data_IF_826694419915
#
_entry.id   IF_826694419915
#
_cell.length_a   1.000
_cell.length_b   1.000
_cell.length_c   1.000
_cell.angle_alpha   90.00
_cell.angle_beta   90.00
_cell.angle_gamma   90.00
#
_symmetry.space_group_name_H-M   'P 1'
#
loop_
_entity.id
_entity.type
_entity.pdbx_description
1 polymer ?
#
# COMPACT_ATOMS: atom_id res chain seq x y z
N UNK A 1 37.15 -38.99 2.31
CA UNK A 1 36.30 -39.59 3.48
C UNK A 1 36.17 -38.77 4.54
N UNK A 2 35.85 -37.38 4.57
CA UNK A 2 35.63 -36.48 5.45
C UNK A 2 34.27 -36.95 6.37
N UNK A 3 34.82 -37.39 7.44
CA UNK A 3 33.24 -37.60 8.74
C UNK A 3 33.11 -36.05 9.05
N UNK A 4 32.12 -35.97 8.99
CA UNK A 4 31.09 -34.68 9.08
C UNK A 4 30.85 -34.96 10.88
N UNK A 5 31.29 -33.77 11.59
CA UNK A 5 31.34 -34.33 12.91
C UNK A 5 30.25 -33.94 13.56
N UNK A 6 29.21 -35.01 14.29
CA UNK A 6 27.98 -35.58 14.28
C UNK A 6 27.39 -33.96 15.39
N UNK A 7 28.69 -33.59 16.30
CA UNK A 7 27.75 -32.60 16.92
C UNK A 7 27.63 -30.84 16.59
N UNK A 8 28.15 -30.84 15.79
CA UNK A 8 28.29 -29.89 14.30
C UNK A 8 26.54 -29.23 14.21
N UNK A 9 26.32 -30.85 13.47
CA UNK A 9 24.92 -31.38 12.86
C UNK A 9 24.09 -30.99 14.22
N UNK A 10 24.51 -31.21 15.34
CA UNK A 10 23.16 -31.63 16.10
C UNK A 10 22.89 -29.82 16.64
N UNK A 11 23.90 -29.10 16.68
CA UNK A 11 24.03 -27.76 17.47
C UNK A 11 23.05 -26.93 16.28
N UNK A 12 23.29 -27.03 15.05
CA UNK A 12 22.55 -26.58 14.28
C UNK A 12 21.06 -26.87 14.37
N UNK A 13 20.83 -28.03 14.28
CA UNK A 13 19.52 -28.54 14.31
C UNK A 13 18.81 -28.35 15.55
N UNK A 14 19.56 -27.74 16.87
CA UNK A 14 18.74 -27.56 18.21
C UNK A 14 18.69 -25.86 17.83
N UNK A 15 19.34 -25.17 17.52
CA UNK A 15 19.18 -23.81 17.25
C UNK A 15 17.79 -24.00 15.97
N UNK A 16 17.43 -24.59 15.00
CA UNK A 16 16.46 -24.07 14.42
C UNK A 16 15.22 -24.56 15.03
N UNK A 17 15.22 -25.76 15.86
CA UNK A 17 14.18 -26.29 16.19
C UNK A 17 13.55 -24.87 17.36
N UNK A 18 14.29 -24.38 17.72
CA UNK A 18 14.45 -23.11 18.95
C UNK A 18 13.80 -21.87 18.51
N UNK A 19 14.20 -21.15 17.11
CA UNK A 19 13.98 -19.95 16.00
C UNK A 19 12.39 -20.47 15.95
N UNK A 20 12.18 -21.90 15.68
CA UNK A 20 10.78 -22.06 14.84
C UNK A 20 9.82 -22.01 16.02
N UNK A 21 10.16 -22.66 17.17
CA UNK A 21 9.29 -22.65 18.28
C UNK A 21 8.62 -21.31 18.59
N UNK A 22 9.44 -19.92 18.34
CA UNK A 22 9.15 -18.62 18.80
C UNK A 22 8.38 -18.14 18.03
N UNK A 23 8.56 -18.34 16.38
CA UNK A 23 7.58 -18.31 15.41
C UNK A 23 6.62 -18.29 15.46
N UNK A 24 6.53 -20.10 15.33
CA UNK A 24 4.98 -20.94 15.59
C UNK A 24 4.32 -20.74 16.68
N UNK A 25 4.57 -20.30 17.76
CA UNK A 25 3.61 -20.25 19.37
C UNK A 25 2.33 -19.83 18.94
N UNK A 26 1.91 -19.35 18.16
CA UNK A 26 0.38 -18.64 18.11
C UNK A 26 -0.32 -19.71 17.50
N UNK A 27 -0.11 -20.61 16.71
CA UNK A 27 -0.43 -21.52 15.97
C UNK A 27 0.25 -22.77 16.50
N UNK A 28 0.41 -23.11 17.07
CA UNK A 28 1.25 -24.49 17.74
C UNK A 28 0.45 -25.05 19.08
N UNK A 29 -0.27 -23.88 19.38
CA UNK A 29 -1.12 -24.43 20.58
C UNK A 29 -2.84 -25.27 19.59
N UNK A 30 -2.79 -24.95 18.59
CA UNK A 30 -3.86 -25.84 18.34
C UNK A 30 -3.95 -27.11 17.50
N UNK A 31 -2.75 -27.49 17.13
CA UNK A 31 -2.44 -28.31 16.57
C UNK A 31 -1.10 -29.51 16.99
N UNK A 32 -1.02 -30.30 17.69
CA UNK A 32 -0.38 -31.02 18.51
C UNK A 32 -0.11 -32.56 16.92
N UNK A 33 1.31 -31.62 16.27
CA UNK A 33 1.37 -32.19 15.11
C UNK A 33 2.61 -32.57 14.75
N UNK A 34 3.12 -33.68 13.81
CA UNK A 34 4.17 -34.81 14.11
C UNK A 34 4.93 -34.21 12.61
N UNK A 35 6.41 -34.68 12.66
CA UNK A 35 7.96 -34.13 11.43
C UNK A 35 7.19 -33.89 10.61
N UNK A 36 6.67 -34.84 9.72
CA UNK A 36 6.30 -34.69 8.25
C UNK A 36 5.47 -33.26 8.09
N UNK A 37 4.26 -32.95 8.69
CA UNK A 37 3.45 -31.24 8.72
C UNK A 37 4.38 -30.55 9.24
N UNK A 38 5.80 -30.09 9.51
CA UNK A 38 6.64 -29.34 10.00
C UNK A 38 6.76 -28.61 8.47
N UNK A 39 6.51 -29.78 7.18
CA UNK A 39 7.28 -29.17 5.85
C UNK A 39 6.21 -28.02 5.70
N UNK A 40 5.05 -29.05 5.53
CA UNK A 40 3.49 -28.29 5.27
C UNK A 40 3.10 -27.34 6.01
N UNK A 41 3.84 -27.27 6.94
CA UNK A 41 3.47 -25.37 7.67
C UNK A 41 4.19 -25.11 7.42
N UNK A 42 5.72 -24.94 7.23
CA UNK A 42 6.56 -24.24 6.52
C UNK A 42 6.06 -23.25 4.83
N UNK A 43 5.79 -24.68 4.27
CA UNK A 43 5.38 -24.30 2.87
C UNK A 43 3.88 -23.60 2.89
N UNK A 44 2.96 -23.66 3.93
CA UNK A 44 2.08 -22.88 3.86
C UNK A 44 2.31 -21.07 4.59
N UNK A 45 3.62 -21.42 5.59
CA UNK A 45 3.94 -20.16 5.76
C UNK A 45 5.07 -19.29 4.60
N UNK A 46 5.63 -20.03 3.40
CA UNK A 46 5.97 -19.18 2.14
C UNK A 46 4.90 -18.64 1.86
N UNK A 47 3.83 -19.30 1.41
CA UNK A 47 2.83 -19.47 0.21
C UNK A 47 2.22 -18.14 0.79
N UNK A 48 1.59 -17.46 2.33
CA UNK A 48 1.19 -16.72 2.41
C UNK A 48 2.01 -15.66 2.48
N UNK A 49 3.31 -15.12 2.80
CA UNK A 49 3.64 -14.66 2.62
C UNK A 49 3.96 -14.12 1.09
N UNK A 50 4.07 -14.96 0.48
CA UNK A 50 4.62 -14.53 -1.13
C UNK A 50 3.09 -13.92 -1.38
N UNK A 51 1.97 -14.40 -1.03
CA UNK A 51 0.57 -13.86 -1.75
C UNK A 51 0.36 -12.60 -0.74
N UNK A 52 0.62 -12.25 0.39
CA UNK A 52 0.96 -10.94 1.29
C UNK A 52 1.59 -9.75 0.39
N UNK A 53 3.13 -10.54 -0.06
CA UNK A 53 3.86 -9.21 -0.70
C UNK A 53 3.33 -8.83 -2.20
N UNK A 54 2.74 -9.98 -3.12
CA UNK A 54 1.56 -9.93 -4.20
C UNK A 54 0.99 -8.86 -4.41
N UNK A 55 -0.22 -9.14 -2.81
CA UNK A 55 -1.87 -8.01 -2.70
C UNK A 55 -0.91 -6.99 -2.56
N UNK A 56 -0.04 -6.77 -1.72
CA UNK A 56 0.99 -5.25 -1.24
C UNK A 56 1.67 -4.75 -2.51
N UNK A 57 1.89 -5.55 -3.23
CA UNK A 57 2.43 -4.80 -4.50
C UNK A 57 1.32 -4.24 -5.36
N UNK A 58 0.59 -5.36 -5.38
CA UNK A 58 -0.70 -4.83 -6.77
C UNK A 58 -1.42 -3.70 -6.01
N UNK A 59 -1.77 -3.44 -4.81
CA UNK A 59 -2.53 -2.30 -4.39
C UNK A 59 -1.47 -0.85 -4.09
N UNK A 60 -0.58 -1.32 -4.07
CA UNK A 60 0.29 0.02 -3.36
C UNK A 60 1.28 0.48 -4.60
N UNK A 61 1.93 -0.60 -5.60
CA UNK A 61 3.17 -0.62 -6.04
C UNK A 61 3.90 -0.89 -5.29
N UNK A 62 4.39 -0.35 -4.03
CA UNK A 62 5.47 -0.92 -3.32
C UNK A 62 5.72 -1.30 -2.42
N UNK A 63 4.11 -1.97 -1.44
CA UNK A 63 4.14 -1.92 -0.21
C UNK A 63 4.84 -3.89 -0.30
N UNK A 64 4.67 -4.46 -0.94
CA UNK A 64 5.57 -5.49 -1.05
C UNK A 64 7.11 -5.73 -0.98
N UNK A 65 7.24 -4.67 -1.49
CA UNK A 65 8.97 -4.48 -0.90
C UNK A 65 9.36 -3.96 0.07
N UNK A 66 8.66 -3.21 0.82
CA UNK A 66 8.65 -2.73 2.17
C UNK A 66 7.80 -3.78 3.21
N UNK A 67 7.35 -4.44 2.89
CA UNK A 67 7.18 -5.54 3.96
C UNK A 67 8.20 -6.70 3.67
N UNK A 68 8.72 -6.96 2.43
CA UNK A 68 10.04 -7.64 2.20
C UNK A 68 11.13 -7.37 2.73
N UNK A 69 11.27 -6.18 3.36
CA UNK A 69 12.24 -5.39 4.36
C UNK A 69 11.42 -5.42 5.41
N UNK A 70 10.50 -5.65 5.72
CA UNK A 70 10.22 -4.90 7.10
C UNK A 70 10.62 -6.80 7.75
N UNK A 71 10.34 -7.82 6.59
CA UNK A 71 10.78 -8.84 6.95
C UNK A 71 12.00 -9.05 7.61
N UNK A 72 13.04 -8.45 6.46
CA UNK A 72 14.36 -8.94 6.97
C UNK A 72 14.92 -7.92 8.15
N UNK A 73 14.39 -6.76 8.47
CA UNK A 73 15.07 -6.17 9.70
C UNK A 73 14.40 -6.61 10.77
N UNK A 74 13.06 -7.50 11.23
CA UNK A 74 12.87 -8.13 12.13
C UNK A 74 13.58 -9.39 12.27
N UNK A 75 14.78 -9.66 11.25
CA UNK A 75 15.84 -10.46 11.98
C UNK A 75 16.84 -9.85 12.86
N UNK A 76 16.87 -9.04 11.98
CA UNK A 76 18.28 -8.30 12.65
C UNK A 76 18.28 -7.60 14.00
N UNK A 77 16.82 -7.09 14.29
CA UNK A 77 16.93 -6.25 15.64
C UNK A 77 16.12 -7.03 16.54
N UNK A 78 16.91 -8.15 17.57
CA UNK A 78 15.94 -9.22 18.54
C UNK A 78 15.11 -8.06 19.13
N UNK A 79 14.28 -7.58 19.07
CA UNK A 79 13.17 -6.99 19.65
C UNK A 79 12.12 -8.25 19.85
N UNK A 80 11.28 -8.10 20.86
CA UNK A 80 10.93 -9.42 21.46
C UNK A 80 8.94 -8.81 21.81
N UNK A 81 8.48 -8.61 20.95
CA UNK A 81 7.15 -8.50 21.28
C UNK A 81 6.08 -8.84 19.96
N UNK A 82 4.96 -9.48 20.33
CA UNK A 82 3.64 -10.10 19.64
C UNK A 82 3.64 -9.63 18.29
N UNK A 83 3.60 -8.13 18.36
CA UNK A 83 3.08 -7.23 17.29
C UNK A 83 3.89 -6.73 16.42
N UNK A 84 5.59 -6.71 16.46
CA UNK A 84 6.97 -6.14 16.22
C UNK A 84 6.66 -6.20 14.68
N UNK A 85 6.82 -7.29 13.98
CA UNK A 85 6.67 -7.14 12.15
C UNK A 85 5.57 -6.28 11.70
N UNK A 86 4.61 -6.50 12.53
CA UNK A 86 3.43 -5.21 11.98
C UNK A 86 3.83 -3.68 12.65
N UNK A 87 4.59 -3.65 13.24
CA UNK A 87 4.74 -2.09 13.82
C UNK A 87 6.06 -1.57 13.03
N UNK A 88 6.76 -2.85 12.82
CA UNK A 88 7.89 -2.49 12.05
C UNK A 88 7.53 -2.47 10.57
N UNK A 89 6.69 -2.99 9.65
CA UNK A 89 6.14 -2.95 8.44
C UNK A 89 5.53 -1.61 8.34
N UNK A 90 4.50 -1.29 9.32
CA UNK A 90 3.64 -0.17 9.40
C UNK A 90 5.13 1.64 9.56
N UNK A 91 5.14 1.29 10.55
CA UNK A 91 6.74 2.03 10.34
C UNK A 91 7.12 2.55 8.61
N UNK A 92 7.74 1.66 8.60
CA UNK A 92 8.57 1.90 7.20
C UNK A 92 7.92 2.46 6.62
N UNK A 93 6.51 1.49 5.93
CA UNK A 93 5.37 2.03 4.73
C UNK A 93 5.11 3.42 4.79
N UNK A 94 5.03 4.14 6.10
CA UNK A 94 4.45 5.27 6.34
C UNK A 94 5.90 6.45 6.15
N UNK A 95 6.77 5.72 6.52
CA UNK A 95 8.38 6.72 6.42
C UNK A 95 8.49 6.26 4.65
N UNK A 96 7.99 5.39 4.04
CA UNK A 96 8.07 5.58 2.83
C UNK A 96 7.06 6.22 1.93
N UNK A 97 5.85 6.18 2.33
CA UNK A 97 4.98 6.73 1.38
C UNK A 97 4.92 8.29 1.81
N UNK A 98 5.24 8.98 3.00
CA UNK A 98 5.28 10.46 3.42
C UNK A 98 6.96 10.96 3.13
N UNK A 99 7.74 10.27 3.19
CA UNK A 99 9.06 10.85 3.02
C UNK A 99 10.08 10.63 1.86
N UNK A 100 9.81 9.04 1.63
CA UNK A 100 11.04 8.90 0.77
C UNK A 100 9.97 8.54 -1.09
N UNK A 101 8.96 8.29 -1.05
CA UNK A 101 8.47 7.98 -2.45
C UNK A 101 7.99 9.64 -2.80
N UNK A 102 7.68 10.74 -2.12
CA UNK A 102 7.13 11.88 -3.09
C UNK A 102 8.83 12.87 -3.06
N UNK A 103 10.09 11.98 -2.77
CA UNK A 103 10.91 13.04 -2.94
C UNK A 103 12.06 12.10 -4.31
N UNK A 104 11.20 10.90 -4.34
CA UNK A 104 11.47 9.87 -5.40
C UNK A 104 11.00 10.03 -6.59
N UNK A 105 9.72 9.69 -6.57
CA UNK A 105 8.71 9.50 -7.58
C UNK A 105 8.81 11.10 -8.49
N UNK A 106 9.71 12.30 -8.84
CA UNK A 106 9.77 13.00 -9.37
C UNK A 106 10.97 12.21 -10.74
N UNK A 107 12.19 11.67 -10.39
CA UNK A 107 12.86 10.33 -11.47
C UNK A 107 12.04 10.18 -12.03
N UNK A 108 11.07 9.30 -11.78
CA UNK A 108 10.34 8.44 -12.36
C UNK A 108 9.29 9.19 -13.33
N UNK A 109 9.26 10.75 -13.05
CA UNK A 109 8.28 11.23 -14.33
C UNK A 109 6.56 11.88 -13.69
N UNK A 110 6.94 11.51 -12.72
CA UNK A 110 5.79 11.80 -11.34
C UNK A 110 6.10 12.73 -9.85
N UNK A 111 4.96 12.84 -9.89
CA UNK A 111 4.82 13.75 -8.59
C UNK A 111 3.27 13.08 -7.69
N UNK A 112 3.08 13.81 -6.29
CA UNK A 112 2.08 13.64 -5.67
C UNK A 112 1.16 14.89 -6.24
N UNK A 113 -0.63 14.67 -6.37
CA UNK A 113 -1.20 15.75 -6.65
C UNK A 113 -0.80 16.87 -5.46
N UNK A 114 -0.64 17.98 -5.64
CA UNK A 114 -0.53 19.10 -4.70
C UNK A 114 -1.80 19.62 -4.25
N UNK A 115 -2.31 19.33 -2.97
CA UNK A 115 -3.32 19.36 -2.22
C UNK A 115 -3.39 20.97 -1.74
N UNK A 116 -4.80 21.70 -1.82
CA UNK A 116 -4.98 22.72 -1.46
C UNK A 116 -6.21 23.19 -1.07
N UNK A 117 -6.60 24.37 -0.23
CA UNK A 117 -8.29 24.24 -0.19
C UNK A 117 -9.20 23.96 -0.90
N UNK A 118 -8.65 24.01 -2.43
CA UNK A 118 -9.84 23.60 -3.10
C UNK A 118 -9.41 22.36 -4.25
N UNK A 119 -8.42 21.55 -3.93
CA UNK A 119 -7.80 20.28 -4.74
C UNK A 119 -7.56 19.97 -3.33
N UNK A 120 -8.16 18.50 -3.03
CA UNK A 120 -8.20 17.31 -2.33
C UNK A 120 -8.04 16.24 -2.81
N UNK A 121 -8.22 14.84 -2.13
CA UNK A 121 -8.47 13.76 -2.00
C UNK A 121 -9.84 13.25 -1.89
N UNK A 122 -10.84 12.67 -2.59
CA UNK A 122 -12.25 12.29 -2.38
C UNK A 122 -11.67 11.33 -0.96
N UNK A 123 -10.89 10.37 -1.35
CA UNK A 123 -10.53 9.63 0.04
C UNK A 123 -9.03 9.45 0.41
N UNK A 124 -8.93 9.73 1.28
CA UNK A 124 -7.11 9.93 1.67
C UNK A 124 -6.50 8.47 1.81
N UNK A 125 -7.24 7.71 1.54
CA UNK A 125 -7.29 5.48 0.92
C UNK A 125 -6.17 6.16 -0.66
N UNK A 126 -6.38 6.61 -1.34
CA UNK A 126 -5.70 7.10 -2.97
C UNK A 126 -4.24 7.46 -1.85
N UNK A 127 -4.40 8.27 -0.79
CA UNK A 127 -2.91 8.85 -0.90
C UNK A 127 -2.05 7.69 0.01
N UNK A 128 -2.97 6.85 0.99
CA UNK A 128 -2.20 6.06 2.27
C UNK A 128 -1.71 5.32 1.03
N UNK A 129 -2.38 4.71 -0.10
CA UNK A 129 -1.99 3.12 -0.81
C UNK A 129 -1.08 3.75 -2.37
N UNK A 130 -0.38 4.86 -2.09
CA UNK A 130 0.29 5.85 -2.71
C UNK A 130 -0.37 5.78 -4.25
N UNK A 131 -1.61 6.29 -4.64
CA UNK A 131 -2.45 5.83 -5.71
C UNK A 131 -3.01 7.79 -6.44
N UNK A 132 -2.10 8.78 -5.76
CA UNK A 132 -1.78 9.85 -5.78
C UNK A 132 -1.14 10.66 -6.43
N UNK A 133 -0.14 10.04 -7.60
CA UNK A 133 0.70 9.89 -8.01
C UNK A 133 0.13 10.83 -10.00
N UNK A 134 1.10 11.51 -10.33
CA UNK A 134 0.78 12.48 -11.37
C UNK A 134 2.08 13.00 -12.15
N UNK A 135 1.98 13.17 -13.41
CA UNK A 135 2.97 14.17 -14.27
C UNK A 135 2.77 15.39 -13.79
N UNK A 136 3.46 16.43 -13.67
CA UNK A 136 4.00 17.71 -13.29
C UNK A 136 2.59 18.94 -14.12
N UNK A 137 2.60 18.27 -15.42
CA UNK A 137 1.73 18.81 -16.36
C UNK A 137 0.11 19.22 -15.62
N UNK A 138 -0.17 17.26 -15.34
CA UNK A 138 -1.27 17.52 -14.74
C UNK A 138 -1.54 18.00 -13.66
N UNK A 139 -0.46 18.34 -12.17
CA UNK A 139 -0.50 19.30 -11.51
C UNK A 139 -0.92 20.54 -11.38
N UNK A 140 -0.25 21.24 -12.88
CA UNK A 140 -0.34 22.32 -13.98
C UNK A 140 -1.44 22.69 -14.13
N UNK A 141 -2.18 21.76 -14.83
CA UNK A 141 -3.82 21.62 -15.35
C UNK A 141 -4.66 21.86 -14.23
N UNK A 142 -4.67 21.09 -13.13
CA UNK A 142 -5.29 21.05 -12.18
C UNK A 142 -5.02 22.69 -10.79
N UNK A 143 -3.72 23.31 -10.90
CA UNK A 143 -3.99 24.26 -10.73
C UNK A 143 -4.89 25.75 -11.12
N UNK A 144 -4.44 25.49 -12.38
CA UNK A 144 -4.80 26.34 -13.45
C UNK A 144 -6.62 26.09 -13.41
N UNK A 145 -7.10 24.98 -13.56
CA UNK A 145 -8.55 24.90 -12.94
C UNK A 145 -9.02 25.23 -12.01
N UNK A 146 -8.14 24.79 -10.93
CA UNK A 146 -8.95 25.74 -9.27
C UNK A 146 -8.75 27.17 -9.25
N UNK A 147 -8.32 27.94 -10.08
CA UNK A 147 -7.87 29.05 -10.12
C UNK A 147 -9.53 29.70 -11.11
N UNK A 148 -9.66 29.40 -11.92
CA UNK A 148 -10.73 29.40 -12.85
C UNK A 148 -12.01 28.86 -12.24
N UNK A 149 -12.38 28.35 -10.79
CA UNK A 149 -13.73 28.22 -10.15
C UNK A 149 -13.22 29.03 -8.76
N UNK A 150 -12.32 30.01 -8.61
CA UNK A 150 -11.63 30.46 -7.69
C UNK A 150 -12.84 31.16 -7.05
N UNK A 151 -13.24 31.85 -5.56
CA UNK A 151 -14.55 32.58 -5.37
C UNK A 151 -15.82 31.64 -5.58
N UNK A 152 -15.71 30.34 -6.39
CA UNK A 152 -17.24 29.35 -6.41
C UNK A 152 -17.50 28.69 -4.89
N UNK A 153 -18.18 27.95 -4.69
CA UNK A 153 -18.38 27.15 -3.77
C UNK A 153 -17.57 25.94 -4.44
N UNK A 154 -17.16 25.41 -5.39
CA UNK A 154 -16.77 24.31 -6.01
C UNK A 154 -15.53 24.48 -5.47
N UNK A 155 -14.94 22.89 -4.95
CA UNK A 155 -14.13 21.91 -4.88
C UNK A 155 -13.85 20.50 -5.95
N UNK A 156 -12.59 20.70 -5.92
CA UNK A 156 -11.90 19.67 -7.28
C UNK A 156 -11.63 18.51 -6.12
N UNK A 157 -12.37 17.57 -6.02
CA UNK A 157 -12.31 16.13 -5.35
C UNK A 157 -11.65 15.25 -6.35
N UNK A 158 -10.73 15.00 -6.10
CA UNK A 158 -10.05 13.53 -7.10
C UNK A 158 -9.95 12.43 -6.30
N UNK A 159 -9.91 11.49 -6.99
CA UNK A 159 -10.50 9.56 -6.78
C UNK A 159 -8.93 9.34 -7.27
N UNK A 160 -9.09 7.79 -8.56
CA UNK A 160 -7.72 7.59 -8.41
C UNK A 160 -7.04 8.16 -9.31
N UNK A 161 -5.84 8.22 -9.02
CA UNK A 161 -4.87 9.09 -9.91
C UNK A 161 -3.76 7.61 -10.68
N UNK A 162 -2.63 7.81 -10.05
CA UNK A 162 -1.49 6.52 -10.77
C UNK A 162 -0.09 6.16 -9.39
N UNK A 163 0.52 5.18 -9.92
CA UNK A 163 1.41 4.76 -8.76
C UNK A 163 2.56 5.74 -9.43
N UNK A 164 3.66 5.92 -7.95
CA UNK A 164 4.93 6.76 -8.64
C UNK A 164 6.02 6.20 -9.38
N UNK A 165 6.13 5.06 -9.83
CA UNK A 165 7.67 4.53 -10.22
C UNK A 165 7.10 4.32 -11.87
N UNK A 166 6.23 2.91 -12.00
CA UNK A 166 6.01 2.06 -13.08
C UNK A 166 4.79 2.07 -14.09
N UNK A 167 4.98 2.49 -15.55
CA UNK A 167 4.24 2.67 -16.15
C UNK A 167 3.51 1.33 -16.47
N UNK A 168 2.69 1.33 -16.86
CA UNK A 168 1.80 -0.27 -17.20
C UNK A 168 1.53 -0.83 -15.82
N UNK A 169 1.52 -0.20 -14.60
CA UNK A 169 1.43 -0.75 -13.85
C UNK A 169 0.04 -0.83 -13.66
N UNK A 170 -0.35 -2.33 -13.26
CA UNK A 170 -2.16 -2.46 -13.11
C UNK A 170 -2.78 -1.46 -11.91
N UNK A 171 -3.30 -0.96 -12.24
CA UNK A 171 -4.03 0.05 -11.02
C UNK A 171 -5.73 -0.30 -11.30
N UNK A 172 -5.94 -1.47 -10.56
CA UNK A 172 -7.41 -2.30 -10.35
C UNK A 172 -8.47 -1.38 -9.76
N UNK A 173 -9.57 -1.27 -10.01
CA UNK A 173 -9.98 -1.12 -11.30
C UNK A 173 -9.87 -0.73 -12.31
N UNK A 174 -9.28 0.46 -12.11
CA UNK A 174 -9.21 1.46 -13.03
C UNK A 174 -7.76 1.44 -14.23
N UNK A 175 -7.75 0.81 -14.86
CA UNK A 175 -6.47 -0.01 -15.67
C UNK A 175 -5.77 1.15 -16.67
N UNK A 176 -6.76 2.04 -17.25
CA UNK A 176 -6.44 3.06 -18.15
C UNK A 176 -5.16 4.03 -17.43
N UNK A 177 -5.27 4.18 -16.83
CA UNK A 177 -4.27 4.65 -15.63
C UNK A 177 -3.21 3.67 -15.56
N UNK A 178 -2.63 4.02 -16.35
CA UNK A 178 -0.99 3.42 -16.95
C UNK A 178 0.30 4.21 -17.32
N UNK A 179 0.09 6.16 -16.88
CA UNK A 179 1.26 6.67 -17.47
C UNK A 179 1.60 7.93 -16.91
N UNK A 180 0.15 8.21 -15.41
CA UNK A 180 0.17 9.06 -14.28
C UNK A 180 -0.72 10.91 -15.55
N UNK A 181 -0.88 10.70 -17.04
CA UNK A 181 -1.44 11.44 -17.41
C UNK A 181 -3.21 11.28 -17.01
N UNK A 182 -3.72 10.99 -16.38
CA UNK A 182 -5.01 10.87 -15.90
C UNK A 182 -5.42 10.95 -14.58
N UNK A 183 -6.49 11.29 -13.76
CA UNK A 183 -7.15 11.59 -12.58
C UNK A 183 -8.24 11.30 -12.60
N UNK A 184 -9.46 10.59 -11.64
CA UNK A 184 -10.72 10.61 -11.74
C UNK A 184 -10.86 11.30 -11.20
N UNK A 185 -11.66 12.63 -11.16
CA UNK A 185 -12.69 13.50 -11.07
C UNK A 185 -13.80 12.98 -9.74
N UNK A 186 -14.27 13.27 -8.61
CA UNK A 186 -15.71 12.73 -8.34
C UNK A 186 -16.42 14.24 -8.89
N UNK A 187 -17.70 13.91 -9.03
CA UNK A 187 -18.94 14.58 -9.44
C UNK A 187 -19.07 15.51 -8.32
N UNK A 188 -19.78 16.72 -8.56
CA UNK A 188 -19.85 17.80 -7.78
C UNK A 188 -21.80 18.00 -7.96
N UNK A 189 -22.44 17.52 -6.55
CA UNK A 189 -24.14 17.05 -6.58
C UNK A 189 -24.24 18.98 -5.62
N UNK A 190 -25.46 18.98 -5.83
CA UNK A 190 -26.53 19.68 -5.37
C UNK A 190 -27.38 19.62 -3.98
N UNK A 191 -28.05 19.96 -3.16
CA UNK A 191 -29.13 19.55 -2.64
C UNK A 191 -29.96 19.89 -2.67
N UNK A 192 -30.62 19.29 -2.12
CA UNK A 192 -32.47 19.50 -2.09
C UNK A 192 -33.32 20.89 -2.58
N UNK A 193 -32.35 22.19 -2.09
CA UNK A 193 -32.64 23.41 -2.29
C UNK A 193 -31.99 24.01 -3.64
N UNK A 194 -30.62 22.99 -4.55
CA UNK A 194 -30.18 23.41 -5.45
C UNK A 194 -29.07 23.82 -4.75
N UNK A 195 -27.97 24.26 -3.89
CA UNK A 195 -27.29 24.78 -3.49
C UNK A 195 -25.98 23.39 -3.70
N UNK A 196 -24.89 23.99 -3.98
CA UNK A 196 -23.86 23.09 -3.64
C UNK A 196 -23.20 22.29 -3.05
N UNK A 197 -23.25 21.13 -2.86
CA UNK A 197 -23.04 20.16 -1.66
C UNK A 197 -21.48 20.05 -1.90
N UNK A 198 -20.65 20.16 -0.77
CA UNK A 198 -19.19 19.65 -0.23
C UNK A 198 -18.98 18.16 -0.33
N UNK A 199 -20.03 17.72 0.11
CA UNK A 199 -19.75 16.36 0.36
C UNK A 199 -20.18 15.48 -0.61
N UNK A 200 -19.76 14.05 -0.35
CA UNK A 200 -19.84 13.11 -1.34
C UNK A 200 -21.19 12.13 -1.46
N UNK A 201 -21.57 11.40 -2.28
CA UNK A 201 -22.33 10.68 -2.21
C UNK A 201 -21.71 9.24 -1.96
N UNK A 202 -20.58 8.72 -1.40
CA UNK A 202 -20.26 7.54 -1.38
C UNK A 202 -18.59 7.74 -0.35
N UNK A 203 -18.26 7.33 0.39
CA UNK A 203 -16.71 7.17 1.14
C UNK A 203 -15.86 7.00 0.40
N UNK A 204 -16.26 6.17 -1.47
CA UNK A 204 -14.95 6.04 -1.95
C UNK A 204 -14.86 6.73 -3.45
N UNK A 205 -16.06 7.80 -3.33
CA UNK A 205 -16.55 8.45 -4.11
C UNK A 205 -16.84 8.32 -5.80
N UNK A 206 -17.27 6.43 -5.40
CA UNK A 206 -17.30 5.55 -6.55
C UNK A 206 -18.95 5.28 -6.60
N UNK A 207 -19.85 4.84 -7.33
CA UNK A 207 -20.93 3.85 -6.95
C UNK A 207 -21.99 4.52 -6.73
N UNK A 208 -21.96 5.45 -6.59
CA UNK A 208 -23.15 6.54 -6.53
C UNK A 208 -23.60 7.79 -7.41
N UNK A 209 -24.57 7.76 -8.41
CA UNK A 209 -24.35 8.65 -9.41
C UNK A 209 -25.96 8.91 -9.82
N UNK A 210 -26.32 9.97 -9.73
CA UNK A 210 -27.76 10.50 -10.17
C UNK A 210 -28.09 10.11 -11.94
N UNK A 211 -28.88 10.11 -12.17
CA UNK A 211 -29.11 10.12 -13.46
C UNK A 211 -28.64 11.70 -14.28
N UNK A 212 -28.55 11.73 -15.22
CA UNK A 212 -28.75 12.90 -16.17
C UNK A 212 -30.13 13.88 -16.14
N UNK A 213 -29.75 14.72 -16.12
CA UNK A 213 -30.77 16.19 -16.13
C UNK A 213 -30.99 16.87 -17.01
#
# INVERSE_FOLDING_TARGET
MFLEDKESVTFIKKNEKQYVKYFMKPFQVILNINSSHSYVLKSFYWIMNICIFIIFTIITQVGGLIYFFALLLNNFFKISFRCQRLIVFIGLYFIATFLIIPVTAPIFGREKVKHTDMIKPATYMTVVLNRNYIRPALNNLLAEASKEIQGTNIQIAYLDANFPFINKFPLLPHLSHNDGKKIDLSFIYEDQNGKLSTKQKSMSGYGVFENPK
#
